data_IF_461039176762
#
_entry.id   IF_461039176762
#
_cell.length_a   1.000
_cell.length_b   1.000
_cell.length_c   1.000
_cell.angle_alpha   90.00
_cell.angle_beta   90.00
_cell.angle_gamma   90.00
#
_symmetry.space_group_name_H-M   'P 1'
#
loop_
_entity.id
_entity.type
_entity.pdbx_description
1 polymer ?
#
# COMPACT_ATOMS: atom_id res chain seq x y z
N UNK A 1 -14.71 -4.69 3.42
CA UNK A 1 -14.11 -4.51 1.74
C UNK A 1 -13.77 -3.13 1.54
N UNK A 2 -12.36 -2.66 1.05
CA UNK A 2 -12.65 -1.51 0.56
C UNK A 2 -11.74 -1.76 -0.95
N UNK A 3 -11.90 -1.12 -1.83
CA UNK A 3 -11.61 -0.35 -3.43
C UNK A 3 -10.80 0.26 -3.57
N UNK A 4 -9.66 0.06 -4.16
CA UNK A 4 -8.77 1.60 -4.36
C UNK A 4 -8.26 1.73 -5.82
N UNK A 5 -7.83 2.73 -6.39
CA UNK A 5 -7.69 3.21 -7.96
C UNK A 5 -6.33 2.31 -8.41
N UNK A 6 -5.32 2.56 -7.45
CA UNK A 6 -3.96 2.10 -7.37
C UNK A 6 -3.37 1.11 -6.04
N UNK A 7 -2.66 0.64 -6.35
CA UNK A 7 -1.63 0.71 -5.19
C UNK A 7 -1.01 1.47 -4.19
N UNK A 8 -0.90 2.33 -4.72
CA UNK A 8 -0.48 3.71 -3.93
C UNK A 8 -1.68 3.92 -3.08
N UNK A 9 -3.02 4.47 -3.32
CA UNK A 9 -3.83 4.69 -2.65
C UNK A 9 -4.12 3.45 -1.60
N UNK A 10 -4.06 2.34 -1.95
CA UNK A 10 -4.42 1.22 -1.16
C UNK A 10 -3.32 1.22 0.31
N UNK A 11 -2.08 1.24 -0.41
CA UNK A 11 -1.20 1.75 0.45
C UNK A 11 -1.10 2.73 1.33
N UNK A 12 -1.25 4.40 0.83
CA UNK A 12 -1.19 5.57 1.51
C UNK A 12 -2.52 5.37 2.74
N UNK A 13 -3.72 4.21 2.50
CA UNK A 13 -5.22 3.84 3.53
C UNK A 13 -4.30 3.16 4.28
N UNK A 14 -3.97 2.35 4.31
CA UNK A 14 -2.63 1.35 4.94
C UNK A 14 -1.86 2.40 5.82
N UNK A 15 -1.34 3.47 5.21
CA UNK A 15 -0.11 4.04 6.41
C UNK A 15 -0.88 5.01 7.33
N UNK A 16 -2.22 5.74 7.51
CA UNK A 16 -2.71 5.89 8.08
C UNK A 16 -4.11 5.37 8.34
N UNK A 17 -4.52 3.88 8.35
CA UNK A 17 -5.39 3.81 8.90
C UNK A 17 -4.76 2.59 9.93
N UNK A 18 -3.85 1.44 9.41
CA UNK A 18 -3.64 0.59 10.12
C UNK A 18 -2.12 0.78 10.24
N UNK A 19 -1.49 1.13 9.65
CA UNK A 19 0.53 1.38 10.67
C UNK A 19 0.15 2.21 11.29
N UNK A 20 -0.18 3.09 12.22
CA UNK A 20 -0.31 4.06 13.12
C UNK A 20 -0.91 2.67 14.44
N UNK A 21 -1.72 2.01 13.92
CA UNK A 21 -2.01 1.38 15.19
C UNK A 21 -0.69 -0.20 15.90
N UNK A 22 -0.21 -0.27 14.87
CA UNK A 22 0.54 -1.50 14.66
C UNK A 22 1.39 -0.84 16.05
N UNK A 23 2.04 -2.25 16.81
CA UNK A 23 3.03 -2.48 18.05
C UNK A 23 4.67 -1.65 17.39
N UNK A 24 5.32 -1.28 18.43
CA UNK A 24 6.22 -0.33 17.96
C UNK A 24 6.54 -1.37 16.94
N UNK A 25 7.36 -2.42 17.88
CA UNK A 25 8.47 -3.46 17.93
C UNK A 25 7.82 -3.59 16.00
N UNK A 26 6.89 -3.87 15.59
CA UNK A 26 6.67 -4.50 14.21
C UNK A 26 7.04 -3.47 13.09
N UNK A 27 6.35 -1.84 13.90
CA UNK A 27 7.10 -0.48 13.30
C UNK A 27 8.73 -1.08 12.76
N UNK A 28 9.35 -1.00 13.12
CA UNK A 28 11.10 -0.81 13.49
C UNK A 28 11.20 -1.38 11.81
N UNK A 29 12.45 -1.17 10.95
CA UNK A 29 12.66 -1.73 10.58
C UNK A 29 12.33 -1.48 8.74
N UNK A 30 11.97 -2.77 8.25
CA UNK A 30 11.12 -2.19 6.67
C UNK A 30 10.03 -1.69 6.77
N UNK A 31 8.55 -1.41 7.86
CA UNK A 31 7.93 -0.70 8.02
C UNK A 31 7.82 0.96 7.79
N UNK A 32 8.99 1.25 9.18
CA UNK A 32 9.53 2.48 9.29
C UNK A 32 9.90 2.77 7.60
N UNK A 33 10.96 2.01 7.24
CA UNK A 33 11.48 2.34 5.86
C UNK A 33 10.59 2.62 4.60
N UNK A 34 9.48 1.75 4.58
CA UNK A 34 8.90 1.97 3.60
C UNK A 34 8.04 3.16 3.92
N UNK A 35 7.46 3.68 4.73
CA UNK A 35 6.41 4.81 5.36
C UNK A 35 7.52 5.86 4.96
N UNK A 36 8.78 5.94 5.40
CA UNK A 36 9.47 6.87 5.00
C UNK A 36 10.14 6.88 3.18
N UNK A 37 10.12 6.10 2.95
CA UNK A 37 10.02 5.48 1.47
C UNK A 37 9.17 6.49 0.51
N UNK A 38 7.93 6.38 1.06
CA UNK A 38 6.68 6.32 0.26
C UNK A 38 6.41 8.09 0.97
N UNK A 39 6.69 8.64 2.11
CA UNK A 39 5.73 9.96 2.60
C UNK A 39 7.24 10.93 2.46
N UNK A 40 8.49 10.56 1.11
CA UNK A 40 9.49 11.36 0.94
C UNK A 40 9.86 11.12 -0.36
N UNK A 41 8.53 10.36 -1.09
CA UNK A 41 8.45 10.32 -2.64
C UNK A 41 10.09 9.77 -2.77
N UNK A 42 10.69 8.75 -2.08
CA UNK A 42 11.97 8.41 -3.05
C UNK A 42 11.61 7.21 -3.51
N UNK A 43 10.53 7.23 -4.09
CA UNK A 43 10.56 5.87 -4.75
C UNK A 43 10.65 4.30 -4.12
N UNK A 44 9.18 4.23 -4.19
CA UNK A 44 8.62 2.62 -2.96
C UNK A 44 8.28 1.97 -4.75
N UNK A 45 8.33 0.75 -4.72
CA UNK A 45 7.91 0.03 -5.91
C UNK A 45 6.54 -0.29 -5.21
N UNK A 46 6.00 -0.66 -6.33
CA UNK A 46 4.27 -1.24 -6.13
C UNK A 46 4.22 -2.84 -5.75
N UNK A 47 5.68 -3.53 -6.44
CA UNK A 47 5.71 -4.80 -5.68
C UNK A 47 6.15 -4.53 -4.02
N UNK A 48 6.56 -3.97 -3.36
CA UNK A 48 6.78 -4.05 -2.33
C UNK A 48 5.70 -3.48 -0.98
N UNK A 49 5.05 -2.61 -2.03
CA UNK A 49 3.64 -1.86 -1.26
C UNK A 49 2.52 -3.42 -1.27
N UNK A 50 2.67 -3.71 -2.58
CA UNK A 50 1.74 -5.48 -2.08
C UNK A 50 2.58 -6.35 -1.18
N UNK A 51 3.77 -6.35 -1.14
CA UNK A 51 4.24 -7.30 -0.03
C UNK A 51 3.55 -7.03 1.44
N UNK A 52 4.16 -5.53 1.76
CA UNK A 52 4.10 -5.47 2.92
C UNK A 52 2.03 -5.44 3.46
N UNK A 53 1.24 -4.71 1.80
CA UNK A 53 -0.16 -5.18 2.56
C UNK A 53 -0.80 -6.47 1.99
N UNK A 54 -0.20 -7.21 1.89
CA UNK A 54 0.19 -9.04 1.92
C UNK A 54 0.24 -9.39 3.22
N UNK A 55 0.78 -8.78 4.07
CA UNK A 55 1.06 -9.26 5.58
C UNK A 55 -0.28 -8.85 6.59
N UNK A 56 -0.47 -8.03 5.77
CA UNK A 56 -2.13 -7.43 6.67
C UNK A 56 -3.13 -7.55 6.17
N UNK A 57 -3.45 -7.98 5.20
CA UNK A 57 -4.48 -8.72 4.95
C UNK A 57 -4.43 -9.18 3.01
N UNK A 58 -5.54 -9.81 2.77
CA UNK A 58 -6.18 -10.33 1.36
C UNK A 58 -5.92 -8.97 0.36
N UNK A 59 -5.04 -8.70 -0.69
CA UNK A 59 -5.02 -8.20 -1.92
C UNK A 59 -5.40 -8.79 -3.12
N UNK A 60 -6.58 -8.41 -3.14
CA UNK A 60 -7.20 -8.86 -4.73
C UNK A 60 -6.53 -7.49 -5.73
N UNK A 61 -6.34 -7.91 -7.13
CA UNK A 61 -5.85 -6.60 -8.35
C UNK A 61 -7.04 -6.88 -9.26
N UNK A 62 -7.64 -6.00 -9.68
CA UNK A 62 -8.96 -6.44 -10.16
C UNK A 62 -8.60 -5.43 -11.60
N UNK A 63 -7.66 -5.62 -12.79
CA UNK A 63 -7.59 -4.83 -13.99
C UNK A 63 -8.95 -4.70 -14.65
N UNK A 64 -9.26 -3.22 -14.90
CA UNK A 64 -10.55 -2.57 -15.22
C UNK A 64 -10.21 -2.27 -16.95
N UNK A 65 -10.33 -3.28 -17.50
CA UNK A 65 -10.02 -2.32 -19.08
C UNK A 65 -11.31 -1.61 -19.46
N UNK A 66 -11.70 -0.33 -19.90
CA UNK A 66 -12.70 0.11 -20.56
C UNK A 66 -12.13 0.99 -21.76
N UNK A 67 -12.57 0.28 -23.10
CA UNK A 67 -12.76 0.62 -24.35
C UNK A 67 -14.13 1.33 -25.08
N UNK A 68 -14.36 2.53 -25.24
CA UNK A 68 -15.09 3.13 -26.24
C UNK A 68 -14.93 3.66 -27.01
N UNK A 69 -15.41 2.43 -28.51
CA UNK A 69 -15.14 3.18 -29.37
C UNK A 69 -16.13 4.23 -29.87
N UNK A 70 -15.83 5.27 -30.90
CA UNK A 70 -16.20 6.27 -31.87
C UNK A 70 -17.51 6.61 -31.96
#
# INVERSE_FOLDING_TARGET
>A
MKTFASMEEAFKWWLTNVYPSLPAEMKKGRLTNAWRDFTHKRGISEARMKEILSEFGEIEVQTLIKYTPK
#
